data_IF_550745422829
#
_entry.id   IF_550745422829
#
_cell.length_a   1.000
_cell.length_b   1.000
_cell.length_c   1.000
_cell.angle_alpha   90.00
_cell.angle_beta   90.00
_cell.angle_gamma   90.00
#
_symmetry.space_group_name_H-M   'P 1'
#
loop_
_entity.id
_entity.type
_entity.pdbx_description
1 polymer ?
#
# COMPACT_ATOMS: atom_id res chain seq x y z
N UNK A 1 -22.53 14.83 -25.35
CA UNK A 1 -23.94 15.03 -26.22
C UNK A 1 -23.61 14.27 -27.41
N UNK A 2 -24.36 13.51 -27.57
CA UNK A 2 -23.87 12.91 -29.29
C UNK A 2 -25.14 12.79 -29.53
N UNK A 3 -25.03 14.61 -30.47
CA UNK A 3 -25.97 14.65 -31.44
C UNK A 3 -27.24 13.58 -31.67
N UNK A 4 -28.46 14.33 -31.60
CA UNK A 4 -29.58 13.27 -31.48
C UNK A 4 -29.85 13.25 -33.24
N UNK A 5 -29.63 13.51 -34.45
CA UNK A 5 -30.17 13.69 -35.45
C UNK A 5 -29.28 13.39 -36.68
N UNK A 6 -28.75 11.87 -36.40
CA UNK A 6 -27.96 11.10 -37.66
C UNK A 6 -29.55 9.80 -37.66
N UNK A 7 -30.26 10.01 -37.96
CA UNK A 7 -31.11 8.84 -38.49
C UNK A 7 -30.56 8.55 -40.18
N UNK A 8 -29.76 7.67 -39.89
CA UNK A 8 -29.09 7.11 -41.57
C UNK A 8 -29.16 5.34 -41.60
N UNK A 9 -30.29 5.71 -42.47
CA UNK A 9 -30.60 4.55 -43.20
C UNK A 9 -29.50 3.50 -43.66
N UNK A 10 -29.62 2.13 -42.91
CA UNK A 10 -29.04 0.71 -42.52
C UNK A 10 -29.01 0.95 -44.22
N UNK A 11 -27.80 0.19 -44.64
CA UNK A 11 -27.47 -0.47 -45.82
C UNK A 11 -25.91 -1.23 -45.21
N UNK A 12 -26.39 -2.36 -45.33
CA UNK A 12 -25.91 -3.29 -44.92
C UNK A 12 -24.52 -3.57 -45.51
N UNK A 13 -23.62 -3.09 -44.68
CA UNK A 13 -22.00 -3.12 -44.56
C UNK A 13 -21.25 -2.91 -43.46
N UNK A 14 -20.64 -4.29 -43.19
CA UNK A 14 -19.62 -4.10 -41.76
C UNK A 14 -19.52 -3.04 -40.70
N UNK A 15 -20.56 -3.22 -39.83
CA UNK A 15 -20.64 -1.93 -38.71
C UNK A 15 -19.80 -1.94 -37.72
N UNK A 16 -18.46 -1.39 -37.89
CA UNK A 16 -17.74 0.06 -36.89
C UNK A 16 -18.87 0.28 -35.90
N UNK A 17 -19.37 -0.20 -35.16
CA UNK A 17 -20.02 0.35 -34.37
C UNK A 17 -19.28 1.46 -33.54
N UNK A 18 -19.48 3.06 -33.70
CA UNK A 18 -18.92 4.09 -33.51
C UNK A 18 -18.83 3.92 -31.95
N UNK A 19 -18.27 3.25 -30.62
CA UNK A 19 -18.65 3.74 -29.46
C UNK A 19 -18.25 5.05 -29.59
N UNK A 20 -19.50 5.53 -28.66
CA UNK A 20 -19.38 7.12 -28.33
C UNK A 20 -18.52 6.82 -27.26
N UNK A 21 -17.13 7.02 -26.83
CA UNK A 21 -16.35 6.79 -25.77
C UNK A 21 -17.01 7.47 -24.77
N UNK A 22 -17.11 7.21 -23.94
CA UNK A 22 -17.98 7.87 -22.41
C UNK A 22 -17.66 9.37 -21.52
N UNK A 23 -18.06 10.58 -21.36
CA UNK A 23 -16.74 11.39 -20.45
C UNK A 23 -15.79 10.93 -20.19
N UNK A 24 -14.71 11.30 -20.16
CA UNK A 24 -13.61 10.21 -19.24
C UNK A 24 -13.43 11.43 -18.06
N UNK A 25 -13.10 11.21 -17.12
CA UNK A 25 -13.34 12.00 -15.86
C UNK A 25 -11.55 10.74 -15.14
N UNK A 26 -11.63 11.69 -14.10
CA UNK A 26 -10.09 11.41 -13.16
C UNK A 26 -10.62 11.82 -11.67
N UNK A 27 -9.86 10.95 -10.70
CA UNK A 27 -9.67 12.19 -9.38
C UNK A 27 -8.32 11.53 -8.80
N UNK A 28 -8.06 12.47 -7.78
CA UNK A 28 -6.80 12.69 -7.49
C UNK A 28 -7.03 12.13 -6.02
N UNK A 29 -6.05 11.04 -5.33
CA UNK A 29 -6.34 11.16 -3.41
C UNK A 29 -5.61 12.57 -2.99
N UNK A 30 -6.13 12.59 -1.82
CA UNK A 30 -5.17 13.76 -0.77
C UNK A 30 -4.37 13.61 -0.88
N UNK A 31 -3.41 12.56 -1.14
CA UNK A 31 -2.23 12.66 -0.68
C UNK A 31 -1.26 12.38 -1.91
N UNK A 32 -2.43 12.69 -3.13
CA UNK A 32 -1.39 13.13 -4.13
C UNK A 32 -1.09 11.67 -5.25
N UNK A 33 -0.71 10.54 -4.87
CA UNK A 33 0.36 9.33 -4.94
C UNK A 33 0.11 8.60 -6.53
N UNK A 34 -1.26 8.97 -6.79
CA UNK A 34 -1.74 8.91 -7.94
C UNK A 34 -2.88 9.68 -8.40
N UNK A 35 -3.19 8.85 -9.77
CA UNK A 35 -4.49 9.61 -10.23
C UNK A 35 -5.40 8.37 -11.03
N UNK A 36 -6.36 8.38 -10.93
CA UNK A 36 -7.57 7.02 -11.33
C UNK A 36 -8.30 8.10 -12.59
N UNK A 37 -8.06 7.85 -13.75
CA UNK A 37 -8.88 7.41 -14.78
C UNK A 37 -9.75 6.71 -15.23
N UNK A 38 -10.74 7.32 -16.18
CA UNK A 38 -12.16 6.28 -16.48
C UNK A 38 -13.15 6.54 -16.81
N UNK A 39 -13.92 6.05 -17.48
CA UNK A 39 -15.36 6.84 -17.43
C UNK A 39 -15.76 7.39 -16.03
N UNK A 40 -16.60 8.47 -16.69
CA UNK A 40 -16.93 9.39 -15.62
C UNK A 40 -18.22 8.43 -14.58
N UNK A 41 -18.94 7.67 -15.05
CA UNK A 41 -19.97 7.00 -14.32
C UNK A 41 -19.16 6.04 -13.51
N UNK A 42 -18.58 5.25 -14.24
CA UNK A 42 -17.45 4.36 -13.31
C UNK A 42 -16.96 5.14 -12.25
N UNK A 43 -16.12 5.76 -12.64
CA UNK A 43 -15.22 6.41 -11.56
C UNK A 43 -16.08 7.09 -10.22
N UNK A 44 -17.33 7.78 -10.48
CA UNK A 44 -18.25 8.51 -9.64
C UNK A 44 -18.76 7.18 -8.25
N UNK A 45 -18.49 5.63 -8.94
CA UNK A 45 -18.80 4.63 -8.31
C UNK A 45 -17.68 4.26 -7.72
N UNK A 46 -16.95 4.02 -7.77
CA UNK A 46 -15.75 3.77 -7.21
C UNK A 46 -15.06 4.45 -6.42
N UNK A 47 -15.20 5.97 -6.69
CA UNK A 47 -14.80 7.17 -5.63
C UNK A 47 -15.74 6.86 -3.92
N UNK A 48 -17.13 6.78 -4.45
CA UNK A 48 -17.82 6.39 -3.52
C UNK A 48 -17.76 5.36 -2.88
N UNK A 49 -17.23 4.42 -3.11
CA UNK A 49 -16.50 2.99 -2.61
C UNK A 49 -15.52 3.32 -1.50
N UNK A 50 -14.21 4.38 -2.64
CA UNK A 50 -13.52 4.42 -1.41
C UNK A 50 -13.57 5.52 -0.59
N UNK A 51 -14.31 6.24 -0.84
CA UNK A 51 -14.95 6.99 0.30
C UNK A 51 -15.97 6.29 1.90
N UNK A 52 -15.77 4.89 1.42
CA UNK A 52 -17.01 4.32 2.53
C UNK A 52 -15.68 2.72 2.91
N UNK A 53 -14.58 3.00 1.99
CA UNK A 53 -13.61 2.41 2.81
C UNK A 53 -12.65 2.20 3.84
N UNK A 54 -12.05 1.31 4.50
CA UNK A 54 -10.88 1.79 4.95
C UNK A 54 -9.96 2.76 4.70
N UNK A 55 -9.79 3.13 3.06
CA UNK A 55 -9.03 4.02 3.01
C UNK A 55 -9.82 5.61 2.55
N UNK A 56 -10.52 6.06 3.07
CA UNK A 56 -11.17 6.99 3.23
C UNK A 56 -10.44 8.01 3.69
N UNK A 57 -10.09 8.32 4.59
CA UNK A 57 -9.07 9.62 5.11
C UNK A 57 -8.30 9.77 3.71
N UNK A 58 -7.47 8.83 2.38
CA UNK A 58 -7.30 9.51 1.75
C UNK A 58 -8.24 10.08 -0.03
N UNK A 59 -9.52 10.10 0.77
CA UNK A 59 -10.25 10.00 -0.36
C UNK A 59 -11.24 11.49 0.14
N UNK A 60 -11.25 11.88 1.24
CA UNK A 60 -11.64 12.72 2.10
C UNK A 60 -12.33 14.32 0.77
N UNK A 61 -11.24 14.65 0.37
CA UNK A 61 -11.22 15.81 -0.13
C UNK A 61 -11.37 15.03 -2.02
N UNK A 62 -10.94 14.06 -2.44
CA UNK A 62 -11.14 13.40 -3.37
C UNK A 62 -12.38 13.94 -4.54
N UNK A 63 -12.00 14.35 -5.51
CA UNK A 63 -13.53 14.71 -6.05
C UNK A 63 -13.46 14.48 -7.36
N UNK A 64 -14.20 14.43 -7.98
CA UNK A 64 -14.21 13.84 -10.11
C UNK A 64 -14.29 14.80 -10.79
N UNK A 65 -13.26 14.86 -11.65
CA UNK A 65 -12.86 16.16 -12.87
C UNK A 65 -13.44 15.57 -14.16
N UNK A 66 -13.87 16.14 -14.85
CA UNK A 66 -13.78 15.46 -16.16
C UNK A 66 -12.15 16.39 -17.08
N UNK A 67 -11.87 15.21 -17.72
CA UNK A 67 -10.06 15.44 -18.40
C UNK A 67 -9.67 14.23 -18.44
N UNK A 68 -7.84 14.39 -18.55
CA UNK A 68 -7.33 13.46 -17.76
C UNK A 68 -5.93 13.57 -17.08
N UNK A 69 -5.72 12.42 -16.64
CA UNK A 69 -4.66 11.88 -15.42
C UNK A 69 -3.34 13.01 -16.20
N UNK A 70 -2.80 12.84 -17.51
CA UNK A 70 -2.31 13.29 -18.40
C UNK A 70 -1.68 14.78 -17.89
N UNK A 71 -2.79 15.75 -17.91
CA UNK A 71 -3.15 16.91 -18.25
C UNK A 71 -3.22 17.25 -16.77
N UNK A 72 -2.58 16.70 -16.03
CA UNK A 72 -2.43 17.29 -14.44
C UNK A 72 -1.42 16.74 -14.02
N UNK A 73 0.06 16.00 -14.86
CA UNK A 73 1.00 15.62 -14.79
C UNK A 73 1.75 14.29 -14.57
N UNK A 74 0.35 13.79 -14.15
CA UNK A 74 0.59 12.34 -14.21
C UNK A 74 1.30 11.60 -15.56
N UNK A 75 2.01 10.97 -16.04
CA UNK A 75 3.02 10.57 -17.36
C UNK A 75 3.36 9.33 -17.65
N UNK A 76 3.19 8.89 -16.35
CA UNK A 76 3.68 7.30 -16.62
C UNK A 76 2.82 6.81 -16.72
N UNK A 77 3.48 5.65 -17.54
CA UNK A 77 2.73 4.53 -18.03
C UNK A 77 1.54 3.96 -17.15
N UNK A 78 0.14 3.79 -17.88
CA UNK A 78 -1.01 3.13 -17.06
C UNK A 78 -1.31 1.68 -16.84
N UNK A 79 -1.28 1.76 -15.46
CA UNK A 79 -1.94 0.51 -14.73
C UNK A 79 -2.79 0.32 -14.45
N UNK A 80 -3.55 -0.70 -14.65
CA UNK A 80 -4.93 -1.41 -14.94
C UNK A 80 -4.83 -1.51 -13.12
N UNK A 81 -5.79 -0.86 -12.37
CA UNK A 81 -6.68 -1.14 -10.97
C UNK A 81 -6.89 -2.53 -10.73
N UNK A 82 -6.10 -2.81 -9.75
CA UNK A 82 -6.46 -4.48 -9.47
C UNK A 82 -7.87 -4.46 -8.50
N UNK A 83 -8.15 -3.35 -8.02
CA UNK A 83 -9.29 -3.17 -7.24
C UNK A 83 -10.51 -2.56 -8.35
N UNK A 84 -10.26 -2.01 -9.32
CA UNK A 84 -11.38 -0.86 -10.00
C UNK A 84 -10.74 -1.09 -11.70
N UNK A 85 -11.22 -2.54 -12.59
CA UNK A 85 -10.42 -2.90 -13.77
C UNK A 85 -11.17 -2.24 -14.63
N UNK A 86 -12.18 -1.15 -14.74
CA UNK A 86 -12.40 -0.51 -15.54
C UNK A 86 -12.07 0.99 -15.22
N UNK A 87 -10.80 1.35 -14.33
CA UNK A 87 -10.39 2.41 -14.03
C UNK A 87 -8.91 2.23 -14.55
N UNK A 88 -7.88 3.19 -14.91
CA UNK A 88 -6.85 3.36 -14.80
C UNK A 88 -6.05 4.14 -14.17
N UNK A 89 -4.86 3.39 -13.65
CA UNK A 89 -3.74 4.59 -12.68
C UNK A 89 -2.48 5.14 -13.23
N UNK A 90 -2.73 6.25 -13.24
CA UNK A 90 -1.14 6.92 -13.47
C UNK A 90 -0.68 7.76 -12.73
N UNK A 91 0.43 7.44 -12.71
CA UNK A 91 1.76 7.79 -12.07
C UNK A 91 2.30 9.09 -12.53
N UNK A 92 3.47 9.66 -11.58
CA UNK A 92 3.84 10.86 -11.79
C UNK A 92 5.41 10.62 -11.32
N UNK A 93 6.22 11.25 -11.69
CA UNK A 93 8.12 11.15 -11.61
C UNK A 93 8.52 11.79 -10.14
N UNK A 94 7.25 12.44 -9.39
CA UNK A 94 7.95 13.32 -7.70
C UNK A 94 8.29 12.02 -6.99
N UNK A 95 9.28 12.00 -6.61
CA UNK A 95 9.50 10.56 -5.48
C UNK A 95 8.96 10.57 -4.25
N UNK A 96 8.11 11.49 -3.65
CA UNK A 96 7.20 11.94 -2.48
C UNK A 96 6.00 11.20 -2.75
N UNK A 97 5.41 10.66 -4.37
CA UNK A 97 4.27 10.39 -4.99
C UNK A 97 4.77 8.85 -4.83
N UNK A 98 5.44 8.68 -5.65
CA UNK A 98 6.10 7.52 -5.41
C UNK A 98 6.17 6.63 -4.28
N UNK A 99 6.73 7.06 -3.60
CA UNK A 99 6.80 6.18 -1.83
C UNK A 99 5.53 6.07 -1.59
N UNK A 100 4.47 6.66 -1.32
CA UNK A 100 3.05 6.83 -1.45
C UNK A 100 2.78 5.35 -2.06
N UNK A 101 2.77 5.41 -3.48
CA UNK A 101 1.87 4.02 -4.60
C UNK A 101 1.05 3.02 -3.50
N UNK A 102 2.15 2.38 -2.76
CA UNK A 102 2.48 1.08 -1.97
C UNK A 102 1.98 0.92 -0.44
N UNK A 103 2.45 2.32 0.01
CA UNK A 103 2.47 2.90 1.18
C UNK A 103 1.24 3.11 1.59
N UNK A 104 0.72 4.17 0.95
CA UNK A 104 -0.94 5.37 1.59
C UNK A 104 -1.61 4.72 1.77
N UNK A 105 -1.78 3.38 0.75
CA UNK A 105 -3.05 2.44 0.94
C UNK A 105 -3.32 1.89 1.86
N UNK A 106 -1.95 1.12 2.62
CA UNK A 106 -1.51 0.28 3.99
C UNK A 106 -1.21 1.26 5.15
N UNK A 107 -0.73 2.24 5.16
CA UNK A 107 -0.75 3.11 6.02
C UNK A 107 -2.54 3.70 6.34
N UNK A 108 -3.28 3.92 5.75
CA UNK A 108 -4.28 4.45 5.98
C UNK A 108 -5.72 3.35 6.41
N UNK A 109 -5.42 1.46 5.58
CA UNK A 109 -5.96 0.64 6.50
C UNK A 109 -5.67 0.47 7.92
N UNK A 110 -4.65 0.46 8.27
CA UNK A 110 -3.66 0.02 9.67
C UNK A 110 -4.25 1.12 10.44
N UNK A 111 -4.67 2.55 9.77
CA UNK A 111 -5.10 3.54 11.24
C UNK A 111 -6.35 3.18 10.98
N UNK A 112 -7.31 2.59 10.17
CA UNK A 112 -8.51 2.58 10.27
C UNK A 112 -9.06 1.38 11.20
N UNK A 113 -8.08 0.19 11.04
CA UNK A 113 -7.83 -0.87 11.79
C UNK A 113 -7.88 -0.75 13.29
N UNK A 114 -7.04 -0.31 13.69
CA UNK A 114 -6.35 1.17 15.13
C UNK A 114 -7.48 1.64 15.59
N UNK A 115 -8.39 2.58 14.74
CA UNK A 115 -9.49 3.35 14.67
C UNK A 115 -10.42 3.01 15.42
N UNK A 116 -10.74 1.42 14.89
CA UNK A 116 -12.19 0.23 14.73
C UNK A 116 -11.48 -0.75 16.06
N UNK A 117 -10.56 -0.78 16.46
CA UNK A 117 -10.23 -2.10 16.92
C UNK A 117 -10.29 -2.89 16.68
N UNK A 118 -10.01 -3.34 15.58
CA UNK A 118 -9.99 -4.45 14.95
C UNK A 118 -8.48 -4.59 14.25
N UNK A 119 -8.44 -6.14 13.68
CA UNK A 119 -6.99 -6.69 13.42
C UNK A 119 -6.72 -6.03 11.69
N UNK A 120 -5.56 -5.92 11.24
CA UNK A 120 -4.97 -4.95 10.09
C UNK A 120 -6.11 -6.23 8.92
N UNK A 121 -5.72 -7.34 8.94
CA UNK A 121 -6.37 -8.56 8.52
C UNK A 121 -7.46 -8.39 7.82
N UNK A 122 -8.46 -7.97 8.83
CA UNK A 122 -9.63 -8.14 8.78
C UNK A 122 -10.01 -6.81 8.10
N UNK A 123 -9.94 -5.71 8.70
CA UNK A 123 -9.56 -4.15 7.58
C UNK A 123 -9.26 -4.18 6.09
N UNK A 124 -8.35 -5.07 5.88
CA UNK A 124 -7.92 -5.55 4.45
C UNK A 124 -8.89 -5.95 3.50
N UNK A 125 -9.38 -7.23 4.40
CA UNK A 125 -11.08 -8.54 4.23
C UNK A 125 -12.06 -7.00 3.75
N UNK A 126 -12.37 -6.33 4.68
CA UNK A 126 -13.49 -5.11 4.25
C UNK A 126 -12.82 -4.23 3.07
N UNK A 127 -11.58 -4.04 3.01
CA UNK A 127 -11.34 -3.06 1.55
C UNK A 127 -11.30 -3.90 0.12
N UNK A 128 -10.77 -5.56 0.47
CA UNK A 128 -10.95 -6.27 -0.88
C UNK A 128 -12.60 -6.43 -0.97
N UNK A 129 -13.34 -6.87 -0.37
CA UNK A 129 -14.96 -6.96 -0.66
C UNK A 129 -15.44 -5.54 -1.43
N UNK A 130 -14.76 -4.41 -0.77
CA UNK A 130 -15.36 -3.52 -1.88
C UNK A 130 -14.79 -3.70 -3.13
N UNK A 131 -13.73 -4.03 -3.23
CA UNK A 131 -13.24 -3.92 -5.14
C UNK A 131 -14.43 -3.93 -5.80
N UNK A 132 -13.92 -3.70 -6.92
CA UNK A 132 -15.02 -4.21 -7.84
C UNK A 132 -14.66 -5.51 -9.04
N UNK A 133 -14.90 -6.41 -9.07
CA UNK A 133 -14.98 -7.83 -10.04
C UNK A 133 -15.22 -7.72 -11.20
N UNK A 134 -15.74 -6.60 -11.75
CA UNK A 134 -15.85 -6.25 -13.11
C UNK A 134 -17.49 -5.91 -13.13
N UNK A 135 -18.63 -6.17 -12.33
CA UNK A 135 -19.71 -6.42 -12.26
C UNK A 135 -20.54 -4.82 -12.37
N UNK A 136 -19.66 -4.00 -12.13
CA UNK A 136 -20.27 -2.27 -11.01
C UNK A 136 -21.13 -1.80 -12.06
N UNK A 137 -20.53 -2.32 -13.43
CA UNK A 137 -21.60 -1.31 -14.32
C UNK A 137 -22.89 -2.06 -15.18
N UNK A 138 -22.69 -3.36 -14.67
CA UNK A 138 -23.70 -3.90 -15.56
C UNK A 138 -25.26 -4.24 -15.07
N UNK A 139 -25.26 -3.73 -13.76
CA UNK A 139 -26.63 -3.36 -13.07
C UNK A 139 -27.34 -3.04 -13.65
N UNK A 140 -26.82 -1.50 -14.64
CA UNK A 140 -27.41 -0.84 -15.08
C UNK A 140 -28.51 0.67 -14.03
N UNK A 141 -28.36 -0.13 -12.98
CA UNK A 141 -29.30 1.04 -12.46
C UNK A 141 -28.29 1.53 -11.40
N UNK A 142 -27.97 3.10 -11.17
CA UNK A 142 -27.15 3.86 -10.34
C UNK A 142 -27.51 2.95 -9.09
N UNK A 143 -26.95 2.48 -8.08
CA UNK A 143 -27.57 1.94 -6.97
C UNK A 143 -26.87 3.22 -6.37
N UNK A 144 -27.88 3.93 -5.85
CA UNK A 144 -27.63 5.09 -4.97
C UNK A 144 -26.96 4.52 -3.69
N UNK A 145 -25.79 5.19 -3.01
CA UNK A 145 -25.26 4.44 -1.82
C UNK A 145 -25.75 3.92 -0.92
N UNK A 146 -25.64 2.74 -0.79
CA UNK A 146 -26.64 2.09 0.24
C UNK A 146 -25.99 2.57 1.53
N UNK A 147 -26.89 3.04 2.63
CA UNK A 147 -25.90 3.63 4.04
C UNK A 147 -25.56 2.38 4.64
N UNK A 148 -24.36 2.01 4.70
CA UNK A 148 -24.13 0.78 5.62
C UNK A 148 -23.34 1.33 6.72
N UNK A 149 -25.31 1.42 7.40
CA UNK A 149 -25.11 1.16 8.66
C UNK A 149 -24.85 -0.04 9.45
N UNK A 150 -23.30 0.22 10.40
CA UNK A 150 -22.56 -0.67 11.03
C UNK A 150 -23.03 -1.15 11.71
N UNK A 151 -23.19 -2.25 11.85
CA UNK A 151 -23.83 -3.43 12.80
C UNK A 151 -22.29 -3.59 13.12
N UNK A 152 -22.03 -3.15 14.38
CA UNK A 152 -20.89 -3.26 14.99
C UNK A 152 -21.05 -4.72 15.86
N UNK A 153 -20.24 -5.63 14.73
CA UNK A 153 -20.03 -6.66 15.85
C UNK A 153 -18.53 -6.82 17.00
N UNK A 154 -18.95 -6.14 18.13
CA UNK A 154 -17.89 -6.19 19.53
C UNK A 154 -17.60 -7.35 19.62
N UNK A 155 -16.88 -8.38 19.07
CA UNK A 155 -16.17 -9.32 19.80
C UNK A 155 -14.84 -9.58 20.30
N UNK A 156 -14.83 -9.43 21.84
CA UNK A 156 -13.62 -8.85 22.51
C UNK A 156 -11.84 -9.28 22.00
N UNK A 157 -11.31 -8.19 22.27
CA UNK A 157 -10.22 -8.32 21.61
C UNK A 157 -9.25 -8.53 23.38
N UNK A 158 -9.03 -10.29 23.69
CA UNK A 158 -7.77 -10.10 23.87
C UNK A 158 -6.65 -9.72 24.06
N UNK A 159 -6.18 -9.33 25.41
CA UNK A 159 -4.59 -8.80 25.75
C UNK A 159 -3.38 -9.15 24.62
N UNK A 160 -2.70 -8.56 24.70
CA UNK A 160 -1.67 -9.10 23.94
C UNK A 160 -1.04 -9.73 24.61
N UNK A 161 -0.94 -10.97 24.15
CA UNK A 161 -0.29 -12.33 24.65
C UNK A 161 1.36 -11.90 24.15
N UNK A 162 2.26 -12.19 25.16
CA UNK A 162 3.80 -12.46 24.81
C UNK A 162 3.94 -13.34 23.52
N UNK A 163 4.29 -12.88 22.59
CA UNK A 163 4.71 -13.77 21.27
C UNK A 163 5.73 -15.05 21.93
N UNK A 164 4.18 -16.18 21.83
CA UNK A 164 4.40 -17.78 22.42
C UNK A 164 5.06 -18.54 20.89
N UNK A 165 5.36 -19.48 21.27
CA UNK A 165 6.31 -19.85 20.34
C UNK A 165 5.70 -20.78 19.16
N UNK A 166 4.99 -20.33 18.45
CA UNK A 166 3.99 -20.06 17.22
C UNK A 166 5.70 -20.19 16.40
N UNK A 167 5.60 -21.03 15.56
CA UNK A 167 6.62 -21.05 14.23
C UNK A 167 6.33 -19.90 13.04
N UNK A 168 7.03 -18.86 13.77
CA UNK A 168 7.54 -17.80 12.99
C UNK A 168 8.40 -17.70 11.99
N UNK A 169 7.95 -17.32 10.66
CA UNK A 169 8.42 -16.90 9.23
C UNK A 169 9.56 -16.09 9.55
N UNK A 170 10.93 -15.94 8.64
CA UNK A 170 11.83 -15.29 8.94
C UNK A 170 12.21 -14.20 7.51
N UNK A 171 12.80 -13.49 7.45
CA UNK A 171 13.28 -12.98 6.68
C UNK A 171 14.80 -12.66 6.93
N UNK A 172 15.84 -11.75 5.94
CA UNK A 172 16.92 -11.72 5.73
C UNK A 172 17.18 -9.99 4.73
N UNK A 173 17.99 -9.47 5.34
CA UNK A 173 18.86 -7.94 3.99
C UNK A 173 19.78 -9.22 3.20
N UNK A 174 19.72 -8.48 1.94
CA UNK A 174 20.64 -8.68 0.83
C UNK A 174 22.41 -9.02 1.53
N UNK A 175 22.85 -8.14 2.52
CA UNK A 175 23.90 -8.14 3.91
C UNK A 175 24.15 -9.24 4.64
N UNK A 176 22.82 -10.11 4.87
CA UNK A 176 22.62 -10.58 5.76
C UNK A 176 22.86 -10.74 7.55
N UNK A 177 22.85 -9.40 7.37
CA UNK A 177 23.72 -8.52 8.85
C UNK A 177 22.82 -8.98 10.06
N UNK A 178 21.40 -9.38 9.58
CA UNK A 178 20.49 -9.79 10.91
C UNK A 178 18.97 -10.64 10.29
N UNK A 179 18.46 -11.07 11.13
CA UNK A 179 17.53 -12.30 10.29
C UNK A 179 16.38 -11.37 11.05
N UNK A 180 14.80 -10.66 10.74
CA UNK A 180 13.68 -10.63 11.14
C UNK A 180 12.57 -11.94 10.95
N UNK A 181 12.31 -11.92 12.57
CA UNK A 181 11.43 -13.25 12.63
C UNK A 181 10.40 -13.10 13.61
N UNK A 182 8.73 -13.19 12.97
CA UNK A 182 7.78 -13.05 14.02
C UNK A 182 6.73 -14.07 13.13
N UNK A 183 5.75 -13.58 13.65
CA UNK A 183 4.33 -13.89 12.81
C UNK A 183 4.09 -13.67 11.43
N UNK A 184 3.83 -14.50 10.40
CA UNK A 184 3.93 -14.09 8.97
C UNK A 184 3.75 -12.86 8.19
N UNK A 185 2.28 -12.92 8.93
CA UNK A 185 1.68 -11.25 8.56
C UNK A 185 2.50 -10.56 9.24
N UNK A 186 2.74 -10.21 10.60
CA UNK A 186 3.91 -9.22 10.88
C UNK A 186 5.51 -9.24 10.23
N UNK A 187 5.96 -10.01 9.99
CA UNK A 187 6.96 -10.55 9.30
C UNK A 187 6.66 -10.13 7.33
N UNK A 188 5.56 -9.95 6.78
CA UNK A 188 5.47 -9.81 5.27
C UNK A 188 4.99 -8.68 5.26
N UNK A 189 4.45 -7.82 6.91
CA UNK A 189 4.28 -6.23 6.98
C UNK A 189 5.53 -5.76 7.09
N UNK A 190 6.60 -5.88 7.89
CA UNK A 190 7.61 -5.35 8.41
C UNK A 190 8.62 -5.69 6.69
N UNK A 191 8.51 -6.44 5.56
CA UNK A 191 9.60 -6.57 4.73
C UNK A 191 9.32 -5.44 3.72
N UNK A 192 7.36 -5.32 3.69
CA UNK A 192 7.31 -4.35 2.57
C UNK A 192 7.32 -3.01 2.89
N UNK A 193 7.06 -2.89 4.35
CA UNK A 193 7.70 -1.21 4.48
C UNK A 193 8.89 -0.85 4.48
N UNK A 194 10.67 -1.81 5.04
CA UNK A 194 11.40 -1.92 4.39
C UNK A 194 12.04 -2.01 3.27
N UNK A 195 11.30 -2.56 2.38
CA UNK A 195 11.49 -2.62 0.78
C UNK A 195 10.72 -0.96 0.20
N UNK A 196 9.66 -0.64 1.12
CA UNK A 196 9.02 1.12 0.31
C UNK A 196 10.50 2.42 1.21
N UNK A 197 11.05 1.84 1.77
CA UNK A 197 11.87 2.67 2.90
C UNK A 197 13.53 3.12 2.26
N UNK A 198 14.12 4.24 2.97
CA UNK A 198 15.60 4.30 2.53
C UNK A 198 16.49 2.86 2.99
N UNK A 199 16.12 2.02 2.99
CA UNK A 199 16.69 0.75 3.27
C UNK A 199 15.79 -0.54 2.01
N UNK A 200 15.45 -0.05 1.19
CA UNK A 200 14.73 -0.80 0.11
C UNK A 200 16.40 -1.80 -0.61
N UNK A 201 17.69 -1.48 -0.93
CA UNK A 201 18.44 -1.81 -1.94
C UNK A 201 18.60 -2.68 -0.41
N UNK A 202 18.72 -2.62 0.69
CA UNK A 202 19.43 -3.66 1.55
C UNK A 202 18.13 -5.38 1.53
N UNK A 203 17.35 -4.74 1.07
CA UNK A 203 15.70 -6.14 0.75
C UNK A 203 15.27 -6.15 -0.41
N UNK A 204 15.95 -5.91 -1.10
CA UNK A 204 15.54 -6.03 -2.69
C UNK A 204 15.86 -7.33 -2.94
N UNK A 205 16.10 -8.51 -2.55
CA UNK A 205 16.45 -9.63 -2.70
C UNK A 205 16.05 -10.40 -1.37
N UNK A 206 15.40 -9.83 -0.35
CA UNK A 206 14.61 -10.64 0.90
C UNK A 206 13.65 -11.69 0.46
N UNK A 207 14.15 -12.66 0.70
CA UNK A 207 12.34 -13.65 0.99
C UNK A 207 12.20 -13.98 2.30
N UNK A 208 10.99 -14.31 2.22
CA UNK A 208 10.49 -14.92 3.35
C UNK A 208 10.52 -16.32 3.48
N UNK A 209 10.85 -16.67 4.60
CA UNK A 209 11.26 -18.11 4.30
C UNK A 209 10.17 -18.65 6.11
N UNK A 210 10.02 -20.07 5.71
CA UNK A 210 9.24 -21.10 6.75
C UNK A 210 10.56 -21.24 7.66
N UNK A 211 11.66 -20.65 8.50
CA UNK A 211 12.56 -21.41 9.15
C UNK A 211 12.73 -19.74 9.99
N UNK A 212 12.90 -20.16 11.34
CA UNK A 212 13.16 -19.41 12.16
C UNK A 212 14.91 -19.11 12.36
N UNK A 213 15.20 -18.21 12.57
CA UNK A 213 16.71 -17.07 12.48
C UNK A 213 17.30 -17.96 13.28
N UNK A 214 17.60 -18.94 14.03
CA UNK A 214 18.60 -19.32 14.79
C UNK A 214 19.22 -20.68 13.91
N UNK A 215 17.85 -21.31 12.94
CA UNK A 215 18.04 -22.18 12.38
C UNK A 215 18.99 -21.82 10.99
N UNK A 216 19.20 -20.33 10.71
CA UNK A 216 20.01 -19.67 9.85
C UNK A 216 20.99 -19.18 10.37
N UNK A 217 20.99 -19.60 11.31
CA UNK A 217 22.97 -19.16 12.11
C UNK A 217 22.49 -17.55 13.16
N UNK A 218 21.57 -17.68 13.21
CA UNK A 218 21.73 -16.35 13.59
C UNK A 218 21.18 -16.59 15.46
N UNK A 219 22.21 -16.58 15.99
CA UNK A 219 22.15 -17.19 17.36
C UNK A 219 22.04 -15.97 18.51
N UNK A 220 21.98 -14.80 18.77
CA UNK A 220 22.67 -13.56 19.08
C UNK A 220 21.70 -12.71 19.63
N UNK A 221 21.68 -12.06 20.58
CA UNK A 221 20.79 -11.44 21.75
C UNK A 221 19.52 -11.07 20.62
N UNK A 222 18.02 -11.63 20.81
CA UNK A 222 16.86 -11.28 20.58
C UNK A 222 16.63 -9.87 21.06
N UNK A 223 16.76 -8.86 19.81
CA UNK A 223 16.01 -7.81 20.14
C UNK A 223 14.79 -7.76 19.43
N UNK A 224 13.81 -7.21 20.34
CA UNK A 224 12.46 -6.46 19.62
C UNK A 224 12.74 -5.48 18.65
N UNK A 225 12.18 -5.48 17.85
CA UNK A 225 12.15 -4.38 17.02
C UNK A 225 11.63 -2.89 17.69
N UNK A 226 11.61 -2.04 17.87
CA UNK A 226 10.99 -1.09 18.92
C UNK A 226 10.27 -0.36 17.03
N UNK A 227 10.73 -0.68 16.26
CA UNK A 227 9.73 -0.42 14.97
C UNK A 227 9.22 -1.36 14.60
N UNK A 228 8.81 -2.43 14.28
CA UNK A 228 7.83 -3.95 14.16
C UNK A 228 7.80 -4.94 15.34
N UNK A 229 6.75 -3.95 16.62
CA UNK A 229 6.64 -4.57 17.94
C UNK A 229 6.87 -6.05 17.99
N UNK A 230 5.69 -6.44 16.63
CA UNK A 230 5.62 -8.32 16.65
C UNK A 230 6.59 -8.87 15.79
N UNK A 231 7.77 -8.43 15.55
CA UNK A 231 9.07 -9.17 14.86
C UNK A 231 10.45 -8.91 16.00
N UNK A 232 11.03 -9.76 15.77
CA UNK A 232 12.21 -10.04 16.61
C UNK A 232 13.47 -9.63 15.36
N UNK A 233 14.06 -8.74 16.24
CA UNK A 233 15.56 -9.19 15.01
C UNK A 233 16.60 -9.90 15.82
N UNK A 234 16.98 -10.82 14.92
CA UNK A 234 18.29 -12.12 15.66
C UNK A 234 19.94 -11.65 14.84
N UNK A 235 20.59 -11.17 15.33
CA UNK A 235 22.11 -11.41 14.66
C UNK A 235 22.97 -12.18 14.78
N UNK A 236 23.62 -12.28 13.33
CA UNK A 236 24.34 -13.59 13.08
C UNK A 236 26.09 -13.53 14.04
N UNK A 237 26.76 -14.56 14.74
CA UNK A 237 28.44 -14.41 14.82
C UNK A 237 29.29 -13.77 14.37
N UNK A 238 28.85 -13.28 12.95
CA UNK A 238 30.00 -12.73 12.68
C UNK A 238 30.45 -11.62 12.79
N UNK A 239 31.89 -11.35 13.35
CA UNK A 239 32.57 -9.82 13.84
C UNK A 239 32.76 -9.00 12.66
N UNK A 240 32.17 -8.98 11.13
CA UNK A 240 32.22 -8.07 10.51
C UNK A 240 30.98 -7.75 10.78
N UNK A 241 29.49 -8.63 10.64
CA UNK A 241 28.40 -8.21 10.50
C UNK A 241 28.07 -7.69 11.71
N UNK A 242 28.36 -7.27 12.88
CA UNK A 242 28.29 -6.58 14.13
C UNK A 242 28.71 -5.59 14.48
N UNK A 243 29.14 -4.58 13.19
CA UNK A 243 29.10 -3.81 13.00
C UNK A 243 27.94 -2.58 13.33
N UNK A 244 27.87 -1.80 13.66
CA UNK A 244 26.41 -0.62 13.44
C UNK A 244 27.12 0.41 12.32
N UNK A 245 28.53 -0.07 11.58
CA UNK A 245 28.66 0.81 10.63
C UNK A 245 27.93 0.17 9.11
N UNK A 246 27.62 -1.36 9.21
CA UNK A 246 27.15 -1.55 8.13
C UNK A 246 25.83 -0.95 7.88
N UNK A 247 24.83 -1.13 8.79
CA UNK A 247 23.36 -0.30 8.67
C UNK A 247 23.75 1.35 8.61
N UNK A 248 24.82 2.13 9.45
CA UNK A 248 24.60 3.38 9.16
C UNK A 248 25.59 3.81 7.72
N UNK A 249 26.60 3.08 7.41
CA UNK A 249 27.12 3.46 6.22
C UNK A 249 26.19 3.08 4.70
N UNK A 250 25.22 1.95 5.04
CA UNK A 250 23.93 1.92 4.43
C UNK A 250 22.91 3.11 3.72
N UNK A 251 22.64 3.52 5.01
CA UNK A 251 21.21 4.64 5.25
C UNK A 251 22.22 5.79 4.70
N UNK A 252 23.49 6.24 5.10
CA UNK A 252 24.10 7.41 4.75
C UNK A 252 24.70 6.98 2.77
N UNK A 253 24.85 5.86 2.25
CA UNK A 253 25.09 5.64 1.41
C UNK A 253 23.68 5.92 0.74
N UNK A 254 22.49 5.35 0.70
CA UNK A 254 21.18 5.59 0.62
C UNK A 254 20.84 6.90 0.68
N UNK A 255 21.35 7.87 1.51
CA UNK A 255 20.84 9.29 2.12
C UNK A 255 21.43 9.93 0.90
N UNK A 256 22.65 9.61 0.43
CA UNK A 256 23.41 10.32 -0.32
C UNK A 256 23.47 10.46 -1.99
N UNK A 257 23.07 8.75 -2.33
CA UNK A 257 22.42 8.45 -3.37
C UNK A 257 20.61 9.31 -4.21
N UNK A 258 19.87 9.49 -3.16
CA UNK A 258 18.50 10.25 -3.19
C UNK A 258 18.72 11.69 -2.81
N UNK A 259 19.88 12.28 -2.51
CA UNK A 259 20.11 13.77 -2.12
C UNK A 259 19.62 13.83 -0.81
N UNK A 260 19.23 12.98 0.05
CA UNK A 260 18.48 13.38 1.49
C UNK A 260 19.55 12.98 2.33
N UNK A 261 19.80 14.17 3.45
CA UNK A 261 20.98 13.91 5.15
C UNK A 261 20.67 12.32 5.49
N UNK A 262 21.48 12.35 6.04
CA UNK A 262 21.41 10.57 7.24
C UNK A 262 20.24 11.19 8.35
N UNK A 263 19.60 12.14 8.38
CA UNK A 263 18.53 12.82 9.09
C UNK A 263 17.38 12.46 8.64
N UNK A 264 16.89 13.04 7.45
CA UNK A 264 15.85 12.96 6.42
C UNK A 264 15.68 11.28 5.95
N UNK A 265 16.22 10.54 5.63
CA UNK A 265 16.00 8.88 5.47
C UNK A 265 16.25 8.83 7.11
N UNK A 266 16.67 9.27 8.51
CA UNK A 266 16.12 8.17 9.34
C UNK A 266 14.66 9.30 9.70
N UNK A 267 13.85 10.15 9.71
CA UNK A 267 12.68 10.95 9.54
C UNK A 267 11.79 10.05 8.41
N UNK A 268 12.43 9.52 7.44
CA UNK A 268 11.22 8.43 6.60
C UNK A 268 11.71 7.16 7.13
N UNK A 269 12.42 6.89 8.00
CA UNK A 269 12.39 5.42 8.59
C UNK A 269 11.46 5.45 9.73
N UNK A 270 11.67 6.31 10.54
CA UNK A 270 10.53 6.88 11.78
C UNK A 270 9.40 6.66 11.48
N UNK A 271 8.69 6.92 10.01
CA UNK A 271 7.15 7.49 9.74
C UNK A 271 6.79 6.09 9.11
N UNK A 272 7.76 4.90 9.20
CA UNK A 272 7.30 3.57 8.53
C UNK A 272 7.40 2.85 10.06
N UNK A 273 7.17 2.88 11.29
CA UNK A 273 7.33 2.37 12.27
C UNK A 273 5.95 2.77 13.02
N UNK A 274 5.72 1.23 13.45
CA UNK A 274 4.27 1.14 14.30
C UNK A 274 4.56 1.78 15.62
N UNK A 275 3.07 3.23 15.70
CA UNK A 275 3.42 3.43 17.12
C UNK A 275 4.23 4.63 17.49
N UNK A 276 5.17 5.30 16.59
CA UNK A 276 6.24 6.24 16.87
C UNK A 276 7.87 5.70 17.52
N UNK A 277 7.30 4.11 17.16
CA UNK A 277 8.72 3.47 17.07
C UNK A 277 10.21 3.96 16.26
N UNK A 278 11.22 4.32 16.46
CA UNK A 278 12.51 4.37 15.91
C UNK A 278 13.37 3.48 15.73
N UNK A 279 13.83 2.63 14.40
CA UNK A 279 14.42 1.50 13.64
C UNK A 279 15.82 2.11 14.83
N UNK A 280 16.13 3.26 15.26
CA UNK A 280 17.58 3.83 15.45
C UNK A 280 17.34 3.81 17.20
N UNK A 281 16.24 3.64 17.83
CA UNK A 281 16.57 4.59 19.51
C UNK A 281 17.43 2.71 19.85
N UNK A 282 17.95 2.09 19.35
CA UNK A 282 18.58 1.65 20.11
C UNK A 282 20.00 0.60 19.69
N UNK A 283 20.99 1.68 18.32
CA UNK A 283 22.07 1.00 18.03
C UNK A 283 23.23 2.18 18.29
#
# INVERSE_FOLDING_TARGET
MCPWWQLVLVVAFGSRLCACQGVQAFFIPDNHAYCLQGSKDYLLLALARLQSSPLSGQYTNASLKEGSCSERGYLYTPDESACFPQAVVWKDWDKKHAALWSLGEFQEVYHYAQQQGMEVAEAIAQMDALCDDGTMMEDGEAAAPASFAGDALATSLGSAAAAGDEPGVSFMPDSRACCLQGPKDAVSFALVRLRASPLAALYEHAQIVDTPCNHLGFQHDRLDSACFPRVSIHFDSDPEHQGAAGLSAELERHGLSYGAGASEASSVMEALCDAGGSILARW
#
